data_IF_746122540140
#
_entry.id   IF_746122540140
#
_cell.length_a   1.000
_cell.length_b   1.000
_cell.length_c   1.000
_cell.angle_alpha   90.00
_cell.angle_beta   90.00
_cell.angle_gamma   90.00
#
_symmetry.space_group_name_H-M   'P 1'
#
loop_
_entity.id
_entity.type
_entity.pdbx_description
1 polymer ?
#
# COMPACT_ATOMS: atom_id res chain seq x y z
N UNK A 1 9.94 -3.23 3.51
CA UNK A 1 10.34 -2.64 2.50
C UNK A 1 10.35 -3.76 1.12
N UNK A 2 9.14 -2.43 0.07
CA UNK A 2 9.82 -3.50 -1.25
C UNK A 2 10.58 -3.74 -1.60
N UNK A 3 11.12 -5.38 -1.14
CA UNK A 3 13.05 -5.45 -1.49
C UNK A 3 13.20 -5.91 -2.88
N UNK A 4 12.00 -6.23 -3.30
CA UNK A 4 11.71 -7.15 -4.81
C UNK A 4 10.85 -6.27 -5.60
N UNK A 5 11.32 -5.95 -7.03
CA UNK A 5 10.72 -6.10 -8.23
C UNK A 5 10.02 -7.49 -8.41
N UNK A 6 10.74 -8.46 -8.16
CA UNK A 6 10.14 -9.78 -9.02
C UNK A 6 11.11 -10.67 -7.87
N UNK A 7 10.33 -11.21 -6.85
CA UNK A 7 10.55 -12.88 -6.23
C UNK A 7 10.01 -13.87 -6.60
N UNK A 8 10.97 -14.97 -6.02
CA UNK A 8 11.17 -16.29 -6.71
C UNK A 8 9.47 -16.49 -6.01
N UNK A 9 9.22 -16.44 -4.96
CA UNK A 9 7.56 -16.73 -4.06
C UNK A 9 6.43 -16.27 -5.24
N UNK A 10 6.86 -14.89 -5.91
CA UNK A 10 5.81 -14.76 -6.97
C UNK A 10 5.55 -15.66 -8.45
N UNK A 11 7.15 -15.81 -8.87
CA UNK A 11 6.96 -16.73 -9.75
C UNK A 11 6.57 -17.87 -9.99
N UNK A 12 6.80 -18.67 -8.95
CA UNK A 12 6.32 -19.68 -8.10
C UNK A 12 4.52 -19.76 -8.52
N UNK A 13 3.98 -18.53 -7.92
CA UNK A 13 2.64 -18.74 -7.44
C UNK A 13 1.80 -18.33 -9.18
N UNK A 14 2.63 -17.31 -10.05
CA UNK A 14 2.33 -16.89 -11.26
C UNK A 14 2.22 -18.22 -12.38
N UNK A 15 3.36 -19.32 -12.01
CA UNK A 15 3.57 -20.20 -13.01
C UNK A 15 2.12 -21.25 -12.32
N UNK A 16 2.05 -21.72 -11.16
CA UNK A 16 0.89 -22.58 -10.88
C UNK A 16 -0.48 -22.12 -11.15
N UNK A 17 -0.35 -20.80 -10.74
CA UNK A 17 -2.20 -19.98 -11.39
C UNK A 17 -2.26 -19.97 -13.50
N UNK A 18 -0.96 -19.87 -13.89
CA UNK A 18 -1.17 -20.50 -15.49
C UNK A 18 -1.62 -21.67 -15.53
N UNK A 19 -1.04 -22.71 -15.06
CA UNK A 19 -0.96 -24.39 -15.25
C UNK A 19 -2.26 -24.65 -15.07
N UNK A 20 -3.22 -23.80 -13.53
CA UNK A 20 -4.39 -24.27 -13.65
C UNK A 20 -5.03 -23.49 -14.28
N UNK A 21 -5.17 -22.11 -14.27
CA UNK A 21 -6.59 -21.41 -15.27
C UNK A 21 -6.47 -22.06 -16.76
N UNK A 22 -4.98 -22.67 -17.49
CA UNK A 22 -5.19 -22.61 -19.05
C UNK A 22 -4.29 -24.50 -19.22
N UNK A 23 -5.57 -24.81 -18.30
CA UNK A 23 -4.91 -26.88 -18.57
C UNK A 23 -5.05 -27.25 -20.03
N UNK A 24 -6.00 -26.68 -20.97
CA UNK A 24 -6.13 -26.75 -22.38
C UNK A 24 -5.10 -26.37 -23.09
N UNK A 25 -3.85 -25.46 -22.79
CA UNK A 25 -3.06 -24.53 -23.30
C UNK A 25 -1.47 -25.75 -23.07
N UNK A 26 -1.36 -25.55 -24.82
CA UNK A 26 -0.02 -26.65 -24.33
C UNK A 26 1.05 -25.91 -23.79
N UNK A 27 2.14 -26.72 -22.92
CA UNK A 27 2.97 -26.29 -22.25
C UNK A 27 3.60 -24.51 -23.27
N UNK A 28 3.96 -25.08 -24.45
CA UNK A 28 5.20 -23.91 -24.86
C UNK A 28 3.98 -22.35 -25.18
N UNK A 29 2.88 -22.50 -25.02
CA UNK A 29 1.77 -21.52 -25.36
C UNK A 29 1.79 -20.81 -23.46
N UNK A 30 1.50 -21.94 -22.60
CA UNK A 30 1.59 -21.23 -20.87
C UNK A 30 3.33 -21.03 -20.86
N UNK A 31 4.33 -21.09 -21.41
CA UNK A 31 5.75 -20.71 -20.83
C UNK A 31 5.68 -19.20 -21.50
N UNK A 32 5.17 -19.03 -23.19
CA UNK A 32 4.70 -17.92 -23.41
C UNK A 32 3.99 -16.58 -22.70
N UNK A 33 2.77 -16.80 -21.98
CA UNK A 33 1.82 -16.00 -21.19
C UNK A 33 2.50 -15.89 -20.24
N UNK A 34 3.52 -16.70 -19.67
CA UNK A 34 4.41 -16.69 -17.92
C UNK A 34 5.77 -15.43 -18.81
N UNK A 35 6.19 -15.77 -19.55
CA UNK A 35 6.93 -14.44 -20.02
C UNK A 35 6.49 -13.07 -20.15
N UNK A 36 5.23 -13.30 -20.91
CA UNK A 36 4.45 -11.97 -20.93
C UNK A 36 4.03 -11.36 -19.24
N UNK A 37 3.44 -12.41 -18.73
CA UNK A 37 3.21 -11.57 -17.20
C UNK A 37 4.47 -11.28 -16.51
N UNK A 38 5.64 -11.68 -16.80
CA UNK A 38 7.03 -11.55 -15.72
C UNK A 38 7.40 -10.29 -16.98
N UNK A 39 7.66 -9.79 -17.65
CA UNK A 39 7.52 -8.84 -18.43
C UNK A 39 6.76 -7.55 -18.17
N UNK A 40 5.29 -8.20 -17.73
CA UNK A 40 4.43 -6.84 -17.49
C UNK A 40 4.68 -6.47 -15.74
N UNK A 41 5.17 -7.28 -15.26
CA UNK A 41 4.96 -7.38 -13.86
C UNK A 41 6.80 -6.33 -13.45
N UNK A 42 7.40 -6.75 -14.35
CA UNK A 42 8.89 -5.97 -14.30
C UNK A 42 8.59 -5.01 -14.81
N UNK A 43 7.90 -4.01 -15.69
CA UNK A 43 7.86 -2.94 -16.40
C UNK A 43 6.57 -2.01 -15.41
N UNK A 44 5.64 -2.96 -14.92
CA UNK A 44 4.73 -2.35 -13.53
C UNK A 44 5.26 -1.67 -12.80
N UNK A 45 6.82 -2.23 -12.17
CA UNK A 45 7.34 -1.99 -11.06
C UNK A 45 8.30 -0.74 -11.31
N UNK A 46 9.17 -1.13 -12.31
CA UNK A 46 10.35 0.23 -12.85
C UNK A 46 9.64 1.59 -12.57
N UNK A 47 10.64 2.21 -12.44
CA UNK A 47 10.24 3.74 -12.53
C UNK A 47 9.44 3.83 -14.06
N UNK A 48 9.10 5.52 -14.08
CA UNK A 48 8.27 5.86 -14.64
C UNK A 48 8.87 6.46 -16.08
N UNK A 49 9.73 5.71 -16.66
CA UNK A 49 11.10 5.88 -17.65
C UNK A 49 9.84 5.53 -19.02
N UNK A 50 10.29 6.37 -19.84
CA UNK A 50 10.25 6.30 -21.50
C UNK A 50 10.02 5.05 -21.76
N UNK A 51 9.16 4.27 -22.73
CA UNK A 51 9.13 3.06 -23.11
C UNK A 51 10.37 2.06 -23.22
N UNK A 52 11.28 3.02 -24.43
CA UNK A 52 12.13 2.72 -25.02
C UNK A 52 13.25 2.12 -23.68
N UNK A 53 13.42 3.20 -22.74
CA UNK A 53 14.34 3.16 -21.47
C UNK A 53 14.15 2.31 -20.51
N UNK A 54 12.62 1.66 -20.55
CA UNK A 54 11.80 1.06 -19.48
C UNK A 54 11.88 -0.47 -20.35
N UNK A 55 12.05 -0.55 -21.68
CA UNK A 55 11.87 -2.27 -21.89
C UNK A 55 13.42 -2.77 -22.00
N UNK A 56 14.63 -1.55 -22.15
CA UNK A 56 15.81 -2.15 -22.29
C UNK A 56 16.06 -2.37 -20.72
N UNK A 57 15.63 -1.20 -19.34
CA UNK A 57 16.22 -1.87 -18.40
C UNK A 57 15.52 -3.53 -17.98
N UNK A 58 14.19 -3.39 -18.12
CA UNK A 58 13.73 -4.66 -18.07
C UNK A 58 14.26 -6.27 -18.51
N UNK A 59 14.95 -5.76 -19.86
CA UNK A 59 15.85 -6.86 -20.54
C UNK A 59 16.93 -6.88 -19.44
N UNK A 60 17.63 -6.14 -19.73
CA UNK A 60 19.13 -6.07 -19.07
C UNK A 60 18.88 -6.70 -17.37
N UNK A 61 17.87 -6.39 -16.82
CA UNK A 61 18.15 -7.21 -15.74
C UNK A 61 17.08 -8.37 -16.28
N UNK A 62 16.50 -9.29 -16.62
CA UNK A 62 16.04 -10.15 -16.97
C UNK A 62 17.29 -11.24 -17.65
N UNK A 63 17.84 -10.33 -18.30
CA UNK A 63 19.44 -10.58 -18.80
C UNK A 63 20.50 -11.10 -17.45
N UNK A 64 20.74 -10.28 -16.36
CA UNK A 64 21.67 -10.26 -15.84
C UNK A 64 21.07 -11.34 -14.49
N UNK A 65 19.87 -11.55 -14.44
CA UNK A 65 19.05 -12.53 -13.55
C UNK A 65 18.71 -13.40 -13.62
N UNK A 66 19.10 -14.23 -15.34
CA UNK A 66 18.01 -15.06 -15.54
C UNK A 66 18.07 -16.32 -15.12
N UNK A 67 18.66 -16.51 -13.84
CA UNK A 67 19.28 -18.44 -12.99
C UNK A 67 18.30 -17.99 -12.26
N UNK A 68 17.70 -16.90 -11.66
CA UNK A 68 17.26 -17.06 -10.28
C UNK A 68 15.88 -15.96 -11.01
N UNK A 69 15.56 -15.49 -11.72
CA UNK A 69 14.77 -14.49 -12.09
C UNK A 69 14.34 -13.64 -10.62
N UNK A 70 15.34 -13.49 -9.60
CA UNK A 70 15.08 -12.65 -8.19
C UNK A 70 15.48 -11.56 -8.73
N UNK A 71 14.85 -10.65 -8.70
CA UNK A 71 15.01 -8.85 -9.40
C UNK A 71 14.84 -8.02 -8.07
N UNK A 72 16.18 -7.56 -7.42
CA UNK A 72 15.89 -6.43 -5.99
C UNK A 72 15.60 -5.16 -6.20
N UNK A 73 15.09 -4.51 -5.34
CA UNK A 73 14.81 -2.74 -6.33
C UNK A 73 16.02 -2.12 -6.06
N UNK A 74 17.49 -2.61 -5.11
CA UNK A 74 18.41 -2.27 -5.14
C UNK A 74 19.24 -2.87 -6.78
N UNK A 75 18.99 -3.75 -7.52
CA UNK A 75 19.18 -4.32 -8.76
C UNK A 75 18.36 -3.00 -9.72
N UNK A 76 17.49 -2.53 -9.91
CA UNK A 76 17.10 -1.92 -10.25
C UNK A 76 17.80 -0.33 -9.88
N UNK A 77 18.34 0.17 -8.72
CA UNK A 77 18.70 1.71 -8.58
C UNK A 77 20.12 1.53 -9.59
N UNK A 78 20.74 0.38 -9.17
CA UNK A 78 22.14 -0.10 -9.66
C UNK A 78 21.93 0.24 -10.99
N UNK A 79 20.95 -0.02 -11.94
CA UNK A 79 21.44 -0.39 -13.25
C UNK A 79 20.71 1.18 -13.52
N UNK A 80 19.49 1.93 -13.05
CA UNK A 80 19.25 3.17 -13.40
C UNK A 80 20.45 4.77 -13.26
N UNK A 81 21.20 4.24 -12.26
CA UNK A 81 22.40 5.28 -11.33
C UNK A 81 23.61 5.30 -12.65
N UNK A 82 23.70 4.24 -14.06
CA UNK A 82 24.25 3.83 -14.57
C UNK A 82 23.96 4.63 -16.43
N UNK A 83 22.66 5.13 -16.00
CA UNK A 83 22.20 5.98 -16.97
C UNK A 83 22.14 7.53 -16.77
N UNK A 84 21.90 7.76 -18.28
CA UNK A 84 22.16 9.36 -18.42
C UNK A 84 21.45 10.46 -17.48
N UNK A 85 21.95 9.92 -16.39
CA UNK A 85 20.65 11.24 -15.32
C UNK A 85 21.06 12.59 -15.25
N UNK A 86 22.06 13.31 -16.51
CA UNK A 86 21.87 14.60 -16.87
C UNK A 86 20.28 15.11 -17.28
N UNK A 87 19.94 14.12 -18.06
CA UNK A 87 18.06 14.16 -18.38
C UNK A 87 17.16 14.16 -17.07
N UNK A 88 16.79 15.14 -17.30
CA UNK A 88 15.74 15.43 -15.79
C UNK A 88 14.64 14.99 -16.01
N UNK A 89 14.34 14.39 -16.93
CA UNK A 89 12.88 13.15 -17.17
C UNK A 89 13.30 11.86 -15.99
N UNK A 90 14.09 11.59 -16.89
CA UNK A 90 15.05 10.31 -15.88
C UNK A 90 15.12 10.23 -14.56
N UNK A 91 16.11 11.51 -14.06
CA UNK A 91 16.53 11.72 -12.80
C UNK A 91 15.20 12.02 -12.28
N UNK A 92 13.95 13.17 -12.21
CA UNK A 92 12.81 13.41 -11.81
C UNK A 92 11.65 11.87 -11.66
N UNK A 93 12.02 10.97 -12.36
CA UNK A 93 11.11 9.73 -12.86
C UNK A 93 11.94 8.72 -11.69
N UNK A 94 13.39 8.73 -11.41
CA UNK A 94 13.66 7.75 -10.43
C UNK A 94 13.87 8.46 -9.12
N UNK A 95 13.88 9.61 -8.81
CA UNK A 95 13.89 10.32 -7.79
C UNK A 95 11.93 9.88 -7.12
N UNK A 96 11.33 10.11 -7.56
CA UNK A 96 10.01 10.05 -7.45
C UNK A 96 9.84 8.47 -7.45
N UNK A 97 10.23 7.31 -7.84
CA UNK A 97 10.44 6.04 -7.97
C UNK A 97 10.99 5.62 -6.33
N UNK A 98 12.42 5.92 -5.95
CA UNK A 98 13.04 5.96 -5.12
C UNK A 98 12.72 6.40 -3.89
N UNK A 99 11.81 7.48 -3.56
CA UNK A 99 11.04 7.99 -3.02
C UNK A 99 9.69 7.67 -2.26
N UNK A 100 9.12 6.71 -3.30
CA UNK A 100 8.26 5.78 -2.86
C UNK A 100 8.16 4.62 -2.58
N UNK A 101 9.29 3.94 -2.76
CA UNK A 101 10.20 2.94 -1.96
C UNK A 101 10.64 2.89 -0.66
N UNK A 102 11.01 4.17 -0.75
CA UNK A 102 11.79 4.62 0.68
C UNK A 102 11.05 4.43 1.92
N UNK A 103 11.23 4.10 2.87
CA UNK A 103 11.25 4.19 4.06
C UNK A 103 11.04 5.62 4.88
N UNK A 104 11.03 6.48 4.35
CA UNK A 104 11.30 8.13 4.94
C UNK A 104 11.16 8.89 3.79
N UNK A 105 10.31 9.95 4.47
CA UNK A 105 10.00 11.25 3.93
C UNK A 105 11.16 11.89 2.59
N UNK A 106 11.73 11.32 1.85
CA UNK A 106 12.88 11.87 1.23
C UNK A 106 12.37 12.88 0.37
N UNK A 107 13.00 14.15 0.42
CA UNK A 107 12.69 15.39 -0.22
C UNK A 107 13.34 15.27 -1.69
N UNK A 108 12.61 15.67 -2.45
CA UNK A 108 12.91 15.20 -3.73
C UNK A 108 14.20 15.89 -4.37
N UNK A 109 14.66 16.90 -4.24
CA UNK A 109 15.41 17.68 -4.57
C UNK A 109 16.88 16.94 -3.92
N UNK A 110 16.97 17.17 -3.02
CA UNK A 110 17.83 16.38 -1.90
C UNK A 110 18.55 14.80 -3.02
N UNK A 111 17.16 13.77 -2.77
CA UNK A 111 17.62 12.67 -3.27
C UNK A 111 17.88 12.91 -5.09
N UNK A 112 17.53 14.31 -5.45
CA UNK A 112 17.83 14.02 -7.18
C UNK A 112 19.18 14.35 -7.27
N UNK A 113 19.84 15.07 -6.34
CA UNK A 113 21.25 15.38 -6.09
C UNK A 113 21.82 14.07 -5.88
N UNK A 114 21.51 13.31 -4.52
CA UNK A 114 22.66 11.97 -4.42
C UNK A 114 22.40 11.42 -5.41
N UNK A 115 21.67 11.27 -6.41
CA UNK A 115 21.64 10.12 -7.68
C UNK A 115 22.44 10.54 -8.61
N UNK A 116 22.30 11.76 -8.52
CA UNK A 116 23.14 12.76 -9.72
C UNK A 116 24.81 12.42 -9.47
N UNK A 117 25.19 12.74 -8.28
CA UNK A 117 26.15 12.80 -7.34
C UNK A 117 26.80 10.97 -7.73
N UNK A 118 26.00 10.36 -7.49
CA UNK A 118 26.58 8.49 -7.48
C UNK A 118 26.37 7.94 -8.85
N UNK A 119 25.80 8.85 -10.05
CA UNK A 119 25.83 8.78 -11.31
C UNK A 119 27.29 9.14 -11.89
N UNK A 120 27.89 10.20 -10.93
CA UNK A 120 28.84 10.43 -11.65
C UNK A 120 30.52 9.84 -10.35
N UNK A 121 30.08 8.93 -9.69
CA UNK A 121 31.15 8.12 -9.48
C UNK A 121 31.23 7.32 -9.48
N UNK A 122 32.86 6.61 -9.54
CA UNK A 122 33.36 5.21 -10.88
C UNK A 122 32.80 4.11 -10.04
N UNK A 123 32.44 3.63 -8.44
CA UNK A 123 32.04 3.26 -8.11
C UNK A 123 30.85 3.09 -6.87
N UNK A 124 29.84 3.55 -6.80
CA UNK A 124 28.94 4.24 -5.65
C UNK A 124 28.72 2.80 -5.04
N UNK A 125 27.94 2.96 -3.64
CA UNK A 125 27.43 2.00 -2.95
C UNK A 125 26.04 2.37 -3.23
N UNK A 126 25.71 1.72 -4.52
CA UNK A 126 23.69 1.98 -4.90
C UNK A 126 23.05 1.12 -4.20
N UNK A 127 22.92 1.32 -2.98
CA UNK A 127 21.39 0.83 -2.16
C UNK A 127 20.88 1.73 -2.00
N UNK A 128 19.18 1.89 -1.17
CA UNK A 128 18.13 2.53 -0.74
C UNK A 128 18.67 2.67 0.68
N UNK A 129 19.53 1.73 1.49
CA UNK A 129 19.61 2.21 2.37
C UNK A 129 20.96 3.15 2.70
N UNK A 130 21.90 3.29 1.60
CA UNK A 130 22.93 3.93 1.43
C UNK A 130 22.45 5.25 0.74
N UNK A 131 21.26 5.39 0.16
CA UNK A 131 20.53 6.50 -0.13
C UNK A 131 19.86 7.00 1.10
N UNK A 132 19.28 6.27 1.97
CA UNK A 132 18.89 6.53 3.41
C UNK A 132 19.37 7.70 4.34
N UNK A 133 20.59 6.85 4.35
CA UNK A 133 21.95 7.45 5.16
C UNK A 133 22.61 8.66 4.68
N UNK A 134 22.65 8.90 3.23
CA UNK A 134 23.26 10.01 2.93
C UNK A 134 22.16 11.45 2.62
N UNK A 135 20.88 10.78 2.61
CA UNK A 135 19.95 12.08 2.93
C UNK A 135 19.84 12.45 4.32
N UNK A 136 20.02 11.30 5.28
CA UNK A 136 19.66 11.78 6.91
C UNK A 136 21.18 13.04 6.80
N UNK A 137 22.03 12.55 6.63
CA UNK A 137 23.50 13.57 6.48
C UNK A 137 23.37 14.95 5.97
N UNK A 138 22.83 14.47 4.60
CA UNK A 138 22.44 16.13 3.66
C UNK A 138 21.53 17.11 4.68
N UNK A 139 20.48 16.06 5.17
CA UNK A 139 19.45 17.12 6.02
C UNK A 139 19.72 17.80 6.95
N UNK A 140 21.07 17.10 8.00
CA UNK A 140 21.63 17.57 9.19
C UNK A 140 22.74 19.01 8.72
N UNK A 141 22.91 18.97 7.29
CA UNK A 141 23.87 19.99 7.12
C UNK A 141 23.39 21.09 6.73
N UNK A 142 21.92 20.92 5.57
CA UNK A 142 21.15 21.87 5.35
C UNK A 142 20.93 22.75 6.56
N UNK A 143 20.36 22.21 8.08
CA UNK A 143 20.06 22.85 9.33
C UNK A 143 21.00 23.21 10.07
N UNK A 144 22.03 22.35 10.09
CA UNK A 144 22.88 23.41 10.46
C UNK A 144 23.34 24.62 9.69
N UNK A 145 23.42 24.53 8.38
CA UNK A 145 23.68 25.98 8.05
C UNK A 145 22.69 26.83 8.07
N UNK A 146 21.34 26.62 8.20
CA UNK A 146 19.78 27.84 8.48
C UNK A 146 20.17 27.88 10.08
N UNK A 147 20.72 27.39 10.92
CA UNK A 147 20.96 27.70 12.36
C UNK A 147 22.27 28.31 12.30
N UNK A 148 23.54 28.08 11.68
CA UNK A 148 24.26 29.29 11.89
C UNK A 148 23.79 30.18 11.07
N UNK A 149 23.40 30.76 10.10
CA UNK A 149 22.55 31.76 9.35
C UNK A 149 21.83 32.71 10.16
N UNK A 150 20.71 32.11 10.86
CA UNK A 150 20.05 32.32 11.85
C UNK A 150 20.70 32.87 13.17
N UNK A 151 22.09 32.40 13.66
CA UNK A 151 22.79 32.38 14.66
C UNK A 151 23.27 34.01 14.59
N UNK A 152 24.08 33.91 12.93
CA UNK A 152 24.79 35.31 12.74
C UNK A 152 23.82 36.58 13.29
N UNK A 153 22.47 36.40 13.30
CA UNK A 153 21.35 37.54 13.09
C UNK A 153 20.66 37.41 14.55
N UNK A 154 21.15 36.21 15.94
CA UNK A 154 20.82 36.50 17.03
C UNK A 154 21.63 36.44 17.89
N UNK A 155 22.87 37.46 18.06
CA UNK A 155 23.59 37.45 19.38
C UNK A 155 22.42 38.56 19.85
N UNK A 156 21.51 38.27 20.79
CA UNK A 156 21.29 38.62 22.34
C UNK A 156 20.06 37.86 22.53
N UNK A 157 20.70 37.14 23.91
CA UNK A 157 19.85 36.46 24.83
C UNK A 157 19.86 35.12 24.92
N UNK A 158 20.27 34.42 26.07
CA UNK A 158 20.72 33.42 26.43
C UNK A 158 19.48 32.12 26.40
N UNK A 159 19.26 30.79 26.57
CA UNK A 159 19.09 29.73 27.45
C UNK A 159 19.13 28.27 26.85
N UNK A 160 19.89 27.54 26.86
CA UNK A 160 19.55 25.81 25.97
C UNK A 160 18.83 25.22 26.27
N UNK A 161 17.86 24.57 25.23
CA UNK A 161 16.75 23.66 25.56
C UNK A 161 17.57 22.13 25.38
N UNK A 162 17.70 21.53 26.17
CA UNK A 162 18.06 20.14 26.30
C UNK A 162 17.13 19.11 25.65
N UNK A 163 17.27 18.31 24.69
CA UNK A 163 16.50 17.10 24.03
C UNK A 163 16.78 16.07 24.49
N UNK A 164 16.19 15.03 25.12
CA UNK A 164 16.67 13.77 25.10
C UNK A 164 16.81 12.58 24.42
N UNK A 165 18.23 12.29 23.96
CA UNK A 165 18.99 11.01 23.42
C UNK A 165 18.33 9.55 23.61
N UNK A 166 17.45 9.03 22.36
CA UNK A 166 17.00 7.70 22.49
C UNK A 166 18.03 6.46 21.99
N UNK A 167 18.60 5.76 22.61
CA UNK A 167 19.05 4.69 22.26
C UNK A 167 18.02 3.58 21.76
N UNK A 168 18.73 2.92 20.62
CA UNK A 168 18.34 1.66 20.14
C UNK A 168 18.92 0.65 20.77
N UNK A 169 17.53 -0.11 20.84
CA UNK A 169 17.10 -1.67 21.82
C UNK A 169 17.55 -2.43 20.44
N UNK A 170 18.67 -3.69 20.38
CA UNK A 170 18.42 -4.90 19.35
C UNK A 170 17.59 -5.85 19.85
N UNK A 171 17.09 -6.78 19.27
CA UNK A 171 16.83 -8.10 19.57
C UNK A 171 17.21 -8.87 18.32
N UNK A 172 17.64 -9.78 18.38
CA UNK A 172 18.26 -11.00 18.07
C UNK A 172 17.14 -12.31 17.33
N UNK A 173 16.98 -12.63 16.43
CA UNK A 173 16.86 -13.42 15.90
C UNK A 173 17.25 -15.01 16.60
N UNK A 174 16.00 -15.75 16.84
CA UNK A 174 16.14 -17.37 16.80
C UNK A 174 14.66 -17.74 16.59
N UNK A 175 14.56 -18.71 15.55
CA UNK A 175 14.08 -19.81 15.11
C UNK A 175 12.22 -20.28 14.90
N UNK A 176 11.94 -20.46 13.49
CA UNK A 176 11.28 -22.11 13.43
C UNK A 176 10.20 -22.53 14.31
N UNK A 177 8.85 -22.47 14.11
CA UNK A 177 7.94 -23.51 13.82
C UNK A 177 6.74 -23.25 13.74
N UNK A 178 6.00 -23.06 12.75
CA UNK A 178 4.49 -22.75 12.00
C UNK A 178 4.28 -23.04 11.03
N UNK A 179 4.40 -24.27 10.42
CA UNK A 179 4.48 -24.95 8.85
C UNK A 179 2.94 -25.97 8.98
N UNK A 180 2.53 -25.94 10.40
CA UNK A 180 1.41 -26.81 10.56
C UNK A 180 -0.10 -26.71 10.70
N UNK A 181 -0.16 -25.11 10.55
CA UNK A 181 -1.57 -24.88 11.08
C UNK A 181 -2.68 -24.33 9.40
N UNK A 182 -1.88 -24.18 8.30
CA UNK A 182 -2.30 -23.88 6.61
C UNK A 182 -3.26 -25.37 6.53
N UNK A 183 -3.12 -26.27 6.94
CA UNK A 183 -3.78 -27.55 6.49
C UNK A 183 -5.19 -27.65 7.09
N UNK A 184 -5.69 -27.89 7.95
CA UNK A 184 -6.54 -27.38 9.20
C UNK A 184 -8.11 -26.64 8.98
N UNK A 185 -7.89 -25.59 8.06
CA UNK A 185 -8.72 -24.29 8.07
C UNK A 185 -9.52 -24.26 6.61
N UNK A 186 -8.49 -25.17 6.08
CA UNK A 186 -9.27 -25.19 4.25
C UNK A 186 -9.90 -26.56 3.98
N UNK A 187 -10.00 -27.67 5.25
CA UNK A 187 -10.80 -28.34 4.81
C UNK A 187 -11.85 -28.35 6.10
N UNK A 188 -12.37 -27.53 6.68
CA UNK A 188 -13.68 -27.12 7.17
C UNK A 188 -14.67 -26.61 6.33
N UNK A 189 -14.02 -25.82 5.95
CA UNK A 189 -14.26 -24.49 4.84
C UNK A 189 -14.95 -25.44 3.57
N UNK A 190 -14.06 -26.68 2.95
CA UNK A 190 -14.58 -27.82 2.12
C UNK A 190 -16.14 -28.36 2.47
N UNK A 191 -15.87 -28.67 3.80
CA UNK A 191 -16.90 -29.85 4.45
C UNK A 191 -18.21 -29.03 4.91
N UNK A 192 -18.55 -27.55 5.14
CA UNK A 192 -19.25 -27.10 5.14
C UNK A 192 -19.85 -26.60 4.08
N UNK A 193 -19.34 -26.25 2.71
CA UNK A 193 -20.19 -26.01 1.53
C UNK A 193 -20.79 -27.34 0.90
N UNK A 194 -19.96 -28.67 1.03
CA UNK A 194 -21.05 -29.73 0.62
C UNK A 194 -22.21 -29.98 1.38
N UNK A 195 -21.99 -30.10 2.70
CA UNK A 195 -23.52 -29.67 3.45
C UNK A 195 -24.52 -28.62 3.08
N UNK A 196 -23.97 -27.54 2.66
CA UNK A 196 -25.14 -26.34 2.39
C UNK A 196 -25.67 -26.55 1.24
N UNK A 197 -24.88 -27.60 0.12
CA UNK A 197 -25.73 -27.61 -1.04
C UNK A 197 -26.70 -29.07 -0.93
N UNK A 198 -26.60 -29.43 -0.30
CA UNK A 198 -27.71 -30.53 0.11
C UNK A 198 -29.38 -30.62 0.85
N UNK A 199 -29.76 -29.27 1.09
CA UNK A 199 -30.91 -28.95 1.43
C UNK A 199 -31.83 -28.65 0.40
N UNK A 200 -32.70 -29.51 -0.22
CA UNK A 200 -33.46 -29.06 -1.52
C UNK A 200 -35.04 -29.28 -0.71
N UNK A 201 -35.65 -28.37 -0.37
CA UNK A 201 -37.35 -28.39 -0.32
C UNK A 201 -38.10 -27.14 -0.17
N UNK A 202 -39.20 -27.67 -0.63
CA UNK A 202 -39.64 -26.95 -1.98
C UNK A 202 -40.66 -25.30 -1.97
N UNK A 203 -40.82 -25.09 -2.89
CA UNK A 203 -41.24 -24.33 -3.48
C UNK A 203 -42.78 -23.92 -3.02
N UNK A 204 -43.07 -22.82 -2.34
CA UNK A 204 -44.49 -21.99 -2.40
C UNK A 204 -44.27 -20.60 -3.23
N UNK A 205 -45.20 -20.75 -3.87
CA UNK A 205 -45.79 -19.80 -4.66
C UNK A 205 -46.35 -18.53 -4.32
N UNK A 206 -45.72 -17.44 -3.54
CA UNK A 206 -46.11 -15.86 -3.47
C UNK A 206 -45.82 -15.16 -4.29
N UNK A 207 -47.22 -14.44 -4.39
CA UNK A 207 -46.73 -13.44 -5.48
C UNK A 207 -45.66 -11.98 -5.64
N UNK A 208 -45.23 -11.80 -6.71
CA UNK A 208 -43.77 -10.74 -7.26
C UNK A 208 -44.45 -9.53 -6.78
N UNK A 209 -44.34 -9.22 -5.26
CA UNK A 209 -44.27 -7.72 -5.03
C UNK A 209 -42.70 -7.14 -5.47
N UNK A 210 -42.90 -6.63 -6.58
CA UNK A 210 -42.00 -5.91 -7.47
C UNK A 210 -41.43 -4.93 -6.08
N UNK A 211 -39.97 -5.54 -5.54
CA UNK A 211 -39.16 -4.58 -5.28
C UNK A 211 -38.14 -4.34 -6.19
N UNK A 212 -38.64 -2.86 -6.66
CA UNK A 212 -37.88 -2.19 -7.37
C UNK A 212 -36.30 -2.08 -7.26
N UNK A 213 -35.14 -2.47 -7.37
CA UNK A 213 -33.99 -2.46 -6.98
C UNK A 213 -33.90 -0.79 -6.52
N UNK A 214 -33.03 -0.81 -5.52
CA UNK A 214 -32.76 0.50 -5.35
C UNK A 214 -32.09 1.26 -6.49
N UNK A 215 -32.84 2.36 -7.40
CA UNK A 215 -32.04 2.59 -8.42
C UNK A 215 -30.68 3.74 -7.65
N UNK A 216 -29.35 3.18 -8.24
CA UNK A 216 -27.99 3.51 -7.95
C UNK A 216 -28.90 5.74 -8.22
N UNK A 217 -28.65 5.74 -7.20
CA UNK A 217 -28.68 7.23 -7.23
C UNK A 217 -27.20 7.69 -7.19
N UNK A 218 -26.99 8.52 -8.83
CA UNK A 218 -25.66 8.80 -9.44
C UNK A 218 -25.26 10.04 -8.92
N UNK A 219 -24.84 9.71 -7.38
CA UNK A 219 -24.36 11.12 -6.83
C UNK A 219 -22.84 11.24 -7.68
N UNK A 220 -22.94 12.52 -9.08
CA UNK A 220 -22.22 13.19 -9.13
C UNK A 220 -21.23 12.42 -10.06
N UNK A 221 -20.73 12.22 -11.20
CA UNK A 221 -20.21 12.17 -12.10
C UNK A 221 -18.75 13.32 -11.85
N UNK A 222 -18.03 13.88 -11.09
CA UNK A 222 -17.17 14.44 -11.05
C UNK A 222 -16.46 14.38 -12.34
N UNK A 223 -16.58 15.23 -13.12
CA UNK A 223 -16.13 15.13 -14.66
C UNK A 223 -14.56 15.63 -14.33
N UNK A 224 -14.16 16.39 -12.89
CA UNK A 224 -12.73 17.03 -12.73
C UNK A 224 -12.53 15.46 -12.35
N UNK A 225 -10.65 16.03 -12.95
CA UNK A 225 -10.07 14.89 -12.35
C UNK A 225 -9.31 15.55 -11.24
N UNK A 226 -8.32 14.41 -10.54
CA UNK A 226 -7.90 14.71 -9.32
C UNK A 226 -8.55 13.40 -7.68
N UNK A 227 -8.35 14.00 -6.56
CA UNK A 227 -9.45 13.29 -5.58
C UNK A 227 -10.96 14.26 -5.59
N UNK A 228 -11.94 13.63 -5.87
CA UNK A 228 -13.01 14.32 -5.37
C UNK A 228 -13.42 14.91 -3.90
N UNK A 229 -14.20 15.40 -3.79
CA UNK A 229 -14.55 16.12 -2.34
C UNK A 229 -15.17 15.37 -1.34
N UNK A 230 -15.71 13.69 -2.08
CA UNK A 230 -16.42 12.65 -1.06
C UNK A 230 -15.20 11.83 -0.50
N UNK A 231 -14.02 11.71 -1.29
CA UNK A 231 -12.64 11.01 -0.25
C UNK A 231 -11.44 11.84 -0.33
N UNK A 232 -11.93 13.54 0.04
CA UNK A 232 -11.26 13.98 0.65
C UNK A 232 -11.53 14.11 2.24
N UNK A 233 -10.19 14.72 3.21
CA UNK A 233 -10.59 14.63 4.29
C UNK A 233 -11.66 15.46 4.99
N UNK A 234 -12.55 14.55 6.08
CA UNK A 234 -13.67 15.53 6.78
C UNK A 234 -13.16 15.04 8.29
N UNK A 235 -14.43 15.71 8.96
CA UNK A 235 -13.84 15.24 10.57
C UNK A 235 -15.46 14.79 10.67
N UNK A 236 -15.08 12.98 11.38
CA UNK A 236 -16.13 12.55 11.46
C UNK A 236 -16.32 12.25 12.79
N UNK A 237 -17.30 12.16 12.91
CA UNK A 237 -18.45 11.63 14.61
C UNK A 237 -17.02 10.18 15.09
N UNK A 238 -16.07 10.70 15.77
CA UNK A 238 -15.02 9.62 16.35
C UNK A 238 -15.49 8.02 17.18
N UNK A 239 -16.55 8.63 18.02
CA UNK A 239 -17.38 8.15 19.26
C UNK A 239 -18.06 7.06 18.56
N UNK A 240 -18.67 6.99 17.19
CA UNK A 240 -19.89 6.89 16.47
C UNK A 240 -18.83 5.58 15.97
N UNK A 241 -17.67 5.79 15.08
CA UNK A 241 -16.41 4.89 14.43
C UNK A 241 -16.21 4.13 15.33
N UNK A 242 -16.03 4.59 16.48
CA UNK A 242 -15.25 3.59 17.58
C UNK A 242 -16.32 2.47 18.03
N UNK A 243 -17.65 2.79 18.37
CA UNK A 243 -18.48 1.92 18.86
C UNK A 243 -18.69 0.98 17.65
N UNK A 244 -19.10 1.31 15.96
CA UNK A 244 -18.98 0.50 14.95
C UNK A 244 -18.16 -0.46 14.90
N UNK A 245 -16.92 0.01 14.98
CA UNK A 245 -15.40 -0.78 15.20
C UNK A 245 -15.57 -2.09 16.66
N UNK A 246 -16.07 -1.24 17.60
CA UNK A 246 -16.53 -2.44 18.68
C UNK A 246 -17.29 -3.27 18.91
N UNK A 247 -18.64 -3.18 17.99
CA UNK A 247 -19.94 -4.08 17.92
C UNK A 247 -19.06 -4.97 17.00
N UNK A 248 -18.01 -4.50 15.59
CA UNK A 248 -17.50 -5.77 15.22
C UNK A 248 -16.39 -6.89 15.70
N UNK A 249 -16.07 -6.36 17.25
CA UNK A 249 -15.04 -6.94 18.36
C UNK A 249 -13.41 -6.62 17.53
N UNK A 250 -13.38 -5.46 17.11
CA UNK A 250 -11.89 -4.74 15.93
C UNK A 250 -10.60 -4.73 17.19
N UNK A 251 -9.77 -4.75 16.73
CA UNK A 251 -8.94 -3.93 17.52
C UNK A 251 -8.34 -3.02 17.31
N UNK A 252 -9.10 -2.06 15.91
CA UNK A 252 -8.82 -0.79 15.52
C UNK A 252 -9.72 -0.16 16.13
N UNK A 253 -10.61 -0.61 17.10
CA UNK A 253 -11.09 0.83 17.89
C UNK A 253 -10.53 0.92 18.90
N UNK A 254 -9.36 0.29 19.64
CA UNK A 254 -8.50 0.60 20.75
C UNK A 254 -7.13 1.69 20.37
N UNK A 255 -6.58 1.82 21.63
CA UNK A 255 -5.63 3.33 20.98
C UNK A 255 -4.54 1.96 20.92
N UNK A 256 -3.58 2.73 19.92
CA UNK A 256 -3.11 4.00 19.60
C UNK A 256 -3.91 3.55 17.77
N UNK A 257 -4.43 2.27 17.55
CA UNK A 257 -4.86 1.89 16.38
C UNK A 257 -5.91 2.83 15.61
N UNK A 258 -7.17 3.40 16.65
CA UNK A 258 -7.87 4.66 16.09
C UNK A 258 -7.65 5.92 15.26
N UNK A 259 -7.07 6.75 16.73
CA UNK A 259 -6.56 7.79 16.71
C UNK A 259 -5.53 7.89 14.94
N UNK A 260 -4.23 6.81 14.86
CA UNK A 260 -3.19 7.14 14.35
C UNK A 260 -3.81 7.22 12.39
N UNK A 261 -4.93 6.13 12.50
CA UNK A 261 -5.51 5.91 11.15
C UNK A 261 -5.96 7.37 10.97
N UNK A 262 -6.69 7.86 11.77
CA UNK A 262 -7.55 9.21 11.66
C UNK A 262 -6.02 10.46 11.05
N UNK A 263 -4.92 10.66 11.98
CA UNK A 263 -4.16 11.29 11.83
C UNK A 263 -3.39 11.43 10.64
N UNK A 264 -2.83 9.58 10.20
CA UNK A 264 -2.61 9.55 8.55
C UNK A 264 -3.61 9.87 7.82
N UNK A 265 -5.25 9.44 7.61
CA UNK A 265 -5.94 10.44 6.89
C UNK A 265 -6.18 11.85 6.74
N UNK A 266 -6.03 12.29 7.77
CA UNK A 266 -6.16 13.99 7.74
C UNK A 266 -4.18 14.49 7.27
N UNK A 267 -3.78 14.11 7.36
CA UNK A 267 -2.33 14.22 7.15
C UNK A 267 -1.86 14.12 5.05
N UNK A 268 -2.48 13.47 4.83
CA UNK A 268 -2.32 13.39 3.22
C UNK A 268 -3.98 13.46 2.83
N UNK A 269 -5.09 14.80 3.54
CA UNK A 269 -6.09 14.95 2.48
C UNK A 269 -7.13 14.09 1.92
N UNK A 270 -6.69 12.70 3.02
CA UNK A 270 -7.91 11.54 2.65
C UNK A 270 -9.21 11.21 3.61
N UNK A 271 -10.01 11.12 2.97
CA UNK A 271 -11.44 10.12 3.77
C UNK A 271 -11.31 9.56 5.12
N UNK A 272 -11.64 9.50 6.00
CA UNK A 272 -10.68 8.57 7.40
C UNK A 272 -11.37 7.00 6.96
N UNK A 273 -12.80 7.60 6.87
CA UNK A 273 -14.05 6.12 6.52
C UNK A 273 -13.30 5.51 5.38
N UNK A 274 -12.10 5.79 4.41
CA UNK A 274 -12.03 5.47 3.16
C UNK A 274 -11.00 4.63 3.90
N UNK A 275 -9.91 4.80 4.65
CA UNK A 275 -8.82 3.74 5.30
C UNK A 275 -9.40 3.03 6.30
N UNK A 276 -10.57 2.85 6.99
CA UNK A 276 -11.29 2.20 7.49
C UNK A 276 -11.99 0.81 6.22
N UNK A 277 -12.56 1.66 5.35
CA UNK A 277 -12.80 0.37 4.77
C UNK A 277 -12.05 -0.30 3.77
N UNK A 278 -10.72 0.29 3.87
CA UNK A 278 -9.41 -0.52 3.14
C UNK A 278 -9.59 -1.92 4.26
N UNK A 279 -9.39 -1.28 5.42
CA UNK A 279 -9.19 -2.54 6.57
C UNK A 279 -10.21 -3.27 7.12
N UNK A 280 -11.61 -2.94 6.26
CA UNK A 280 -12.81 -4.07 6.18
C UNK A 280 -12.27 -4.89 5.60
N UNK A 281 -12.07 -4.76 4.40
CA UNK A 281 -11.94 -5.34 2.65
C UNK A 281 -10.56 -6.34 3.04
N UNK A 282 -9.46 -5.62 3.50
CA UNK A 282 -8.83 -6.73 3.82
C UNK A 282 -8.27 -7.52 4.64
N UNK A 283 -8.69 -7.05 6.22
CA UNK A 283 -9.00 -7.91 7.20
C UNK A 283 -9.92 -8.02 7.97
N UNK A 284 -11.08 -7.79 7.48
CA UNK A 284 -12.14 -7.75 8.10
C UNK A 284 -12.51 -6.73 9.53
N UNK A 285 -11.79 -5.60 9.67
CA UNK A 285 -11.41 -5.30 10.61
C UNK A 285 -10.80 -5.26 11.82
N UNK A 286 -9.92 -6.53 11.48
CA UNK A 286 -8.67 -6.99 12.57
C UNK A 286 -9.63 -7.67 13.75
N UNK A 287 -10.70 -8.60 13.81
CA UNK A 287 -10.79 -9.23 14.98
C UNK A 287 -10.31 -9.51 16.60
N UNK A 288 -10.30 -9.51 17.41
CA UNK A 288 -9.13 -9.18 18.76
C UNK A 288 -9.36 -10.78 18.99
N UNK A 289 -10.23 -11.88 18.74
CA UNK A 289 -9.95 -13.44 18.74
C UNK A 289 -8.88 -13.95 17.85
N UNK A 290 -8.77 -13.59 16.95
CA UNK A 290 -7.18 -13.55 15.97
C UNK A 290 -6.00 -13.76 16.97
N UNK A 291 -5.27 -15.06 17.13
CA UNK A 291 -4.23 -15.33 17.63
C UNK A 291 -2.91 -14.02 17.50
N UNK A 292 -2.91 -13.70 16.12
CA UNK A 292 -1.41 -12.65 15.64
C UNK A 292 -2.33 -10.89 15.80
N UNK A 293 -3.61 -10.82 16.44
CA UNK A 293 -4.25 -9.39 16.32
C UNK A 293 -3.29 -8.38 16.14
N UNK A 294 -2.54 -8.31 16.98
CA UNK A 294 -1.39 -7.05 17.17
C UNK A 294 -0.65 -6.79 16.11
N UNK A 295 0.05 -7.92 15.50
CA UNK A 295 0.70 -7.87 14.08
C UNK A 295 -0.41 -7.45 12.96
N UNK A 296 -1.57 -8.24 13.10
CA UNK A 296 -2.21 -7.51 11.69
C UNK A 296 -2.53 -6.21 11.56
N UNK A 297 -3.09 -5.90 13.57
CA UNK A 297 -3.49 -4.48 13.02
C UNK A 297 -2.43 -3.35 13.54
N UNK A 298 -0.72 -3.65 13.22
CA UNK A 298 -0.16 -2.79 12.80
C UNK A 298 0.13 -3.06 11.79
N UNK A 299 -0.34 -3.65 10.38
CA UNK A 299 -0.28 -3.63 9.19
C UNK A 299 -2.13 -3.64 8.54
N UNK A 300 -2.91 -2.99 8.48
CA UNK A 300 -4.53 -4.05 8.66
C UNK A 300 -4.63 -3.43 7.23
N UNK A 301 -3.82 -3.05 6.42
CA UNK A 301 -3.82 -2.18 4.97
C UNK A 301 -3.22 -3.44 4.57
N UNK A 302 -2.78 -4.07 4.49
CA UNK A 302 -1.73 -5.13 3.97
C UNK A 302 -0.53 -4.35 3.11
N UNK A 303 -0.54 -3.16 3.38
CA UNK A 303 0.67 -2.39 2.22
C UNK A 303 2.33 -2.89 2.32
N UNK A 304 2.87 -3.16 0.95
CA UNK A 304 3.51 -4.47 0.43
C UNK A 304 3.09 -5.54 0.75
N UNK A 305 1.96 -6.26 0.33
CA UNK A 305 1.14 -7.16 0.42
C UNK A 305 0.73 -8.28 1.45
N UNK A 306 1.35 -7.80 2.22
CA UNK A 306 0.54 -8.65 3.56
C UNK A 306 1.76 -8.23 5.11
N UNK A 307 0.58 -8.29 5.87
CA UNK A 307 1.15 -7.75 7.09
C UNK A 307 2.33 -8.81 7.66
N UNK A 308 2.46 -10.45 7.26
CA UNK A 308 3.01 -11.04 7.31
C UNK A 308 4.79 -10.90 6.61
N UNK A 309 4.53 -10.72 5.57
CA UNK A 309 5.88 -10.22 4.60
C UNK A 309 5.85 -8.90 4.75
N UNK A 310 5.30 -7.83 5.76
CA UNK A 310 5.70 -6.87 5.79
C UNK A 310 5.00 -6.11 7.24
N UNK A 311 5.28 -6.41 8.41
CA UNK A 311 5.06 -5.79 9.67
C UNK A 311 5.91 -4.46 10.37
N UNK A 312 5.31 -3.78 10.91
CA UNK A 312 5.06 -2.18 11.31
C UNK A 312 4.69 -1.75 12.51
N UNK A 313 5.01 -0.44 12.27
CA UNK A 313 3.61 0.25 13.28
C UNK A 313 2.36 0.63 12.65
N UNK A 314 1.35 0.47 13.29
CA UNK A 314 -0.08 1.52 12.70
C UNK A 314 0.27 2.71 12.24
N UNK A 315 0.94 3.62 13.09
CA UNK A 315 1.46 5.25 12.28
C UNK A 315 1.86 4.42 10.82
N UNK A 316 2.56 4.06 11.17
CA UNK A 316 3.42 3.61 9.71
C UNK A 316 3.11 3.10 8.59
N UNK A 317 2.02 2.06 8.88
CA UNK A 317 1.11 0.76 7.64
C UNK A 317 0.30 2.35 7.13
N UNK A 318 -0.83 2.85 8.41
CA UNK A 318 -1.34 3.96 8.07
C UNK A 318 -0.82 4.88 6.83
N UNK A 319 0.26 5.45 7.17
CA UNK A 319 0.39 6.62 6.57
C UNK A 319 0.94 6.45 5.25
N UNK A 320 1.54 5.10 5.02
CA UNK A 320 2.18 4.74 3.69
C UNK A 320 0.32 4.04 3.04
N UNK A 321 -0.54 3.54 3.58
CA UNK A 321 -1.71 3.58 2.86
C UNK A 321 -2.62 4.54 2.30
N UNK A 322 -2.84 5.60 3.50
CA UNK A 322 -3.15 7.40 2.68
C UNK A 322 -2.15 8.07 1.70
N UNK A 323 -1.06 7.71 2.17
CA UNK A 323 -0.02 8.61 0.80
C UNK A 323 -0.76 7.58 -0.46
N UNK A 324 -0.45 6.41 -0.26
CA UNK A 324 -0.75 5.86 -1.64
C UNK A 324 -2.35 6.09 -2.35
N UNK A 325 -3.23 5.84 -1.64
CA UNK A 325 -4.26 6.32 -1.62
C UNK A 325 -4.29 7.74 -2.34
N UNK A 326 -3.76 8.78 -1.80
CA UNK A 326 -3.78 10.16 -2.40
C UNK A 326 -3.24 10.34 -3.96
N UNK A 327 -1.84 9.51 -3.25
CA UNK A 327 -1.44 9.78 -4.92
C UNK A 327 -1.36 9.30 -6.21
N UNK A 328 -2.47 7.56 -5.64
CA UNK A 328 -3.42 7.12 -7.17
C UNK A 328 -4.42 7.90 -7.36
N UNK A 329 -5.08 8.47 -6.12
CA UNK A 329 -6.39 9.39 -6.22
C UNK A 329 -6.10 10.76 -7.29
N UNK A 330 -4.91 11.37 -6.73
CA UNK A 330 -4.46 12.82 -7.66
C UNK A 330 -4.47 12.31 -9.31
N UNK A 331 -3.98 11.41 -9.42
CA UNK A 331 -3.88 11.43 -11.22
C UNK A 331 -5.12 10.75 -11.64
N UNK A 332 -6.35 10.47 -11.05
CA UNK A 332 -7.34 10.15 -11.94
C UNK A 332 -7.87 11.25 -12.57
N UNK A 333 -8.16 10.48 -13.73
CA UNK A 333 -8.77 11.52 -14.60
C UNK A 333 -10.45 11.17 -14.74
N UNK A 334 -10.39 12.29 -14.94
CA UNK A 334 -12.22 13.13 -15.11
C UNK A 334 -13.22 12.05 -15.49
N UNK A 335 -14.44 11.70 -15.12
CA UNK A 335 -15.37 10.77 -15.60
C UNK A 335 -14.92 9.07 -14.90
N UNK A 336 -13.55 8.80 -14.12
CA UNK A 336 -13.49 7.60 -13.65
C UNK A 336 -13.91 7.06 -12.68
N UNK A 337 -14.60 6.65 -11.70
CA UNK A 337 -15.26 6.17 -10.74
C UNK A 337 -14.00 5.78 -9.48
N UNK A 338 -14.03 6.57 -8.55
CA UNK A 338 -13.14 7.07 -7.58
C UNK A 338 -12.47 5.96 -7.18
N UNK A 339 -13.16 4.74 -5.96
CA UNK A 339 -12.92 3.89 -5.68
C UNK A 339 -12.28 3.39 -6.52
N UNK A 340 -12.71 2.62 -7.53
CA UNK A 340 -12.26 1.29 -8.89
C UNK A 340 -10.81 2.38 -9.52
N UNK A 341 -10.83 3.65 -9.46
CA UNK A 341 -9.45 4.11 -9.91
C UNK A 341 -8.42 3.44 -9.09
N UNK A 342 -8.56 3.60 -7.70
CA UNK A 342 -7.38 2.89 -6.45
C UNK A 342 -6.84 1.47 -6.65
N UNK A 343 -8.13 0.83 -7.47
CA UNK A 343 -7.87 -0.63 -8.06
C UNK A 343 -7.00 -0.85 -8.74
N UNK A 344 -6.20 -0.07 -9.73
CA UNK A 344 -5.46 0.05 -10.57
C UNK A 344 -4.28 -0.24 -10.00
N UNK A 345 -3.76 -0.02 -8.85
CA UNK A 345 -2.24 -0.04 -8.10
C UNK A 345 -2.43 -0.62 -6.76
N UNK A 346 -3.76 -0.80 -6.08
CA UNK A 346 -3.80 -1.12 -4.84
C UNK A 346 -4.13 -2.51 -4.58
N UNK A 347 -5.06 -3.32 -5.12
CA UNK A 347 -5.43 -4.60 -5.47
C UNK A 347 -5.23 -5.02 -6.87
N UNK A 348 -4.92 -6.38 -6.60
CA UNK A 348 -4.64 -7.65 -7.77
C UNK A 348 -5.98 -7.70 -8.47
N UNK A 349 -7.06 -8.36 -7.51
CA UNK A 349 -8.02 -8.51 -7.50
C UNK A 349 -8.76 -7.54 -8.49
N UNK A 350 -9.39 -7.76 -9.78
CA UNK A 350 -10.28 -6.68 -9.66
C UNK A 350 -11.78 -6.13 -9.45
N UNK A 351 -12.15 -7.00 -8.74
CA UNK A 351 -13.41 -6.44 -7.87
C UNK A 351 -12.79 -6.19 -6.46
N UNK A 352 -11.68 -5.83 -5.69
CA UNK A 352 -11.75 -5.51 -4.57
C UNK A 352 -12.48 -4.32 -4.36
N UNK A 353 -12.38 -2.85 -5.41
CA UNK A 353 -12.95 -1.80 -4.69
C UNK A 353 -14.60 -1.85 -4.48
N UNK A 354 -15.04 -2.84 -5.23
CA UNK A 354 -16.41 -3.26 -4.40
C UNK A 354 -16.71 -3.15 -3.38
N UNK A 355 -16.02 -4.15 -2.98
CA UNK A 355 -15.89 -4.56 -1.22
C UNK A 355 -15.73 -3.30 -0.41
N UNK A 356 -14.57 -2.42 -0.85
CA UNK A 356 -13.81 -0.93 -0.33
C UNK A 356 -15.08 0.01 0.05
N UNK A 357 -16.11 0.26 -1.44
CA UNK A 357 -17.13 0.69 -1.81
C UNK A 357 -18.41 0.99 -0.88
N UNK A 358 -18.37 -0.92 -0.76
CA UNK A 358 -19.44 -1.26 0.70
C UNK A 358 -19.24 -0.86 1.67
N UNK A 359 -18.17 -1.12 2.05
CA UNK A 359 -17.57 -0.90 3.69
C UNK A 359 -17.27 0.71 3.79
N UNK A 360 -17.27 1.57 2.74
CA UNK A 360 -17.34 2.89 3.07
C UNK A 360 -18.69 3.61 3.09
N UNK A 361 -19.46 3.14 2.53
CA UNK A 361 -20.98 3.74 2.56
C UNK A 361 -21.53 3.10 3.69
N UNK A 362 -21.56 1.49 3.95
CA UNK A 362 -21.52 0.97 5.32
C UNK A 362 -21.37 2.02 6.69
N UNK A 363 -19.76 2.34 6.70
CA UNK A 363 -19.32 3.49 7.29
C UNK A 363 -19.74 4.47 7.44
N UNK A 364 -19.57 5.08 6.62
CA UNK A 364 -20.88 6.63 6.07
C UNK A 364 -22.03 6.68 6.79
N UNK A 365 -22.89 5.93 6.62
CA UNK A 365 -24.55 5.78 7.17
C UNK A 365 -23.98 5.54 9.01
N UNK A 366 -23.33 4.68 9.55
CA UNK A 366 -23.36 4.53 10.90
C UNK A 366 -22.68 5.53 11.44
N UNK A 367 -21.73 6.16 10.72
CA UNK A 367 -21.07 7.55 11.59
C UNK A 367 -21.02 8.84 11.29
N UNK A 368 -21.79 8.95 9.83
CA UNK A 368 -22.38 10.44 9.24
C UNK A 368 -23.73 10.99 9.38
N UNK A 369 -24.51 10.01 9.56
CA UNK A 369 -25.86 10.11 9.78
C UNK A 369 -26.69 10.59 11.06
N UNK A 370 -26.87 12.19 10.70
CA UNK A 370 -27.25 12.75 11.79
C UNK A 370 -28.99 12.43 12.21
N UNK A 371 -29.70 11.24 11.93
CA UNK A 371 -30.39 11.17 12.67
C UNK A 371 -30.44 10.12 13.71
N UNK A 372 -29.07 9.53 14.22
CA UNK A 372 -28.82 8.90 15.36
C UNK A 372 -28.67 9.47 16.47
N UNK A 373 -29.55 8.78 17.84
CA UNK A 373 -29.61 9.59 19.09
C UNK A 373 -29.26 8.23 20.11
N UNK A 374 -28.05 8.96 20.93
CA UNK A 374 -27.21 7.81 21.82
C UNK A 374 -28.37 7.43 22.82
N UNK A 375 -28.66 6.00 22.94
CA UNK A 375 -29.29 5.34 24.25
C UNK A 375 -28.83 5.83 25.75
N UNK A 376 -29.89 6.46 26.55
CA UNK A 376 -29.34 6.88 27.43
C UNK A 376 -28.71 5.64 28.38
#
# INVERSE_FOLDING_TARGET
MQDYVLSSGEIVRLKQYIERKHLDLEPKLRASILADAVHRIIEGRLPSFPDGVKKQLCYELLKKHRETLVIQTDDVLQHCVSLDLSNEELLSSLSEWVSNRSTFPLQGEIVSEILLQWSQQQSPTVTLQALEREWSQAQEDFSVSEELAVAMEAEVISEPLVVPYWKRVGFNRRISIAMVCFSTIGLVILLVFSLVQHSSEPAINVDTVNIQQPTMNNTGTNLDGGIPMELKYVVIDRKRLQQYLRNRNSMLAEEPYLSQIIEASKKYDIHPLLLFAITGQEQGFVPKDHKQVEAIANNPFNVFGSWESYNTSIARSASIAAKTVFNISSKRPGGSQPIQWLNRTYAEDPDWWKGVTWFFNELKREVEDDSFVWPE
#
